data_IF_155526787583
#
_entry.id   IF_155526787583
#
_cell.length_a   1.000
_cell.length_b   1.000
_cell.length_c   1.000
_cell.angle_alpha   90.00
_cell.angle_beta   90.00
_cell.angle_gamma   90.00
#
_symmetry.space_group_name_H-M   'P 1'
#
loop_
_entity.id
_entity.type
_entity.pdbx_description
1 polymer ?
#
# COMPACT_ATOMS: atom_id res chain seq x y z
N UNK A 1 -6.64 0.40 -18.34
CA UNK A 1 -8.24 0.24 -18.21
C UNK A 1 -8.67 -1.09 -17.20
N UNK A 2 -7.83 -2.00 -18.00
CA UNK A 2 -7.95 -4.05 -17.63
C UNK A 2 -7.83 -3.74 -16.21
N UNK A 3 -6.54 -3.63 -15.59
CA UNK A 3 -6.31 -3.88 -14.36
C UNK A 3 -7.14 -3.34 -13.61
N UNK A 4 -7.88 -2.22 -13.57
CA UNK A 4 -8.18 -1.65 -12.68
C UNK A 4 -10.15 -2.36 -12.48
N UNK A 5 -10.56 -2.93 -13.29
CA UNK A 5 -11.44 -4.13 -13.58
C UNK A 5 -10.83 -5.20 -11.99
N UNK A 6 -9.61 -5.63 -12.32
CA UNK A 6 -9.10 -6.35 -11.31
C UNK A 6 -8.50 -5.99 -10.11
N UNK A 7 -9.04 -5.15 -9.81
CA UNK A 7 -9.16 -4.25 -8.17
C UNK A 7 -7.29 -3.47 -8.32
N UNK A 8 -6.87 -3.32 -9.23
CA UNK A 8 -5.55 -2.60 -9.19
C UNK A 8 -5.56 -1.77 -9.72
N UNK A 9 -5.23 -0.40 -8.73
CA UNK A 9 -5.49 1.39 -8.59
C UNK A 9 -4.11 1.80 -8.52
N UNK A 10 -4.45 2.78 -9.32
CA UNK A 10 -2.95 3.63 -9.21
C UNK A 10 -2.90 4.56 -8.12
N UNK A 11 -1.80 5.16 -7.37
CA UNK A 11 -1.54 5.31 -6.46
C UNK A 11 -0.01 6.47 -6.55
N UNK A 12 -0.48 7.52 -6.32
CA UNK A 12 0.47 8.62 -6.20
C UNK A 12 0.91 9.07 -4.53
N UNK A 13 2.00 9.78 -4.11
CA UNK A 13 2.44 10.14 -3.08
C UNK A 13 2.36 11.31 -3.47
N UNK A 14 1.90 12.08 -2.22
CA UNK A 14 1.49 13.91 -1.84
C UNK A 14 2.54 14.08 -0.94
N UNK A 15 3.39 15.06 -1.31
CA UNK A 15 4.08 16.20 0.00
C UNK A 15 3.10 16.73 1.06
N UNK A 16 2.20 17.55 0.18
CA UNK A 16 1.48 17.93 1.20
C UNK A 16 0.90 17.75 1.80
N UNK A 17 0.94 18.74 3.21
CA UNK A 17 0.80 18.63 4.45
C UNK A 17 -0.85 18.37 5.06
N UNK A 18 -1.33 17.40 5.63
CA UNK A 18 -2.94 17.25 6.11
C UNK A 18 -3.87 16.82 5.24
N UNK A 19 -3.26 16.25 4.00
CA UNK A 19 -3.86 15.68 3.11
C UNK A 19 -4.49 14.13 3.74
N UNK A 20 -5.77 13.77 3.11
CA UNK A 20 -6.21 12.29 3.47
C UNK A 20 -4.96 11.49 3.42
N UNK A 21 -5.50 10.69 4.21
CA UNK A 21 -4.58 9.21 3.93
C UNK A 21 -4.75 8.92 2.43
N UNK A 22 -6.26 8.87 2.01
CA UNK A 22 -6.19 8.61 0.13
C UNK A 22 -7.07 9.72 -0.21
N UNK A 23 -6.64 10.52 -1.34
CA UNK A 23 -7.84 11.39 -1.78
C UNK A 23 -8.89 10.68 -2.56
N UNK A 24 -9.72 11.44 -3.54
CA UNK A 24 -10.57 11.31 -4.58
C UNK A 24 -9.96 10.96 -5.39
N UNK A 25 -10.24 9.66 -5.88
CA UNK A 25 -9.80 9.22 -8.12
C UNK A 25 -9.78 10.74 -8.65
N UNK A 26 -8.98 10.85 -9.28
CA UNK A 26 -8.49 11.91 -10.66
C UNK A 26 -8.34 11.19 -11.99
N UNK A 27 -9.03 11.88 -13.04
CA UNK A 27 -8.30 11.34 -14.16
C UNK A 27 -7.53 11.97 -14.59
N UNK A 28 -6.28 11.06 -15.22
CA UNK A 28 -5.27 12.22 -15.47
C UNK A 28 -4.65 11.72 -17.31
N UNK A 29 -4.05 12.14 -17.95
CA UNK A 29 -3.57 12.13 -19.39
C UNK A 29 -2.32 10.73 -19.30
N UNK A 30 -1.91 10.27 -19.57
CA UNK A 30 -1.38 9.68 -20.04
C UNK A 30 -0.05 8.88 -21.16
N UNK A 31 0.84 9.14 -21.11
CA UNK A 31 1.78 9.07 -21.84
C UNK A 31 1.92 7.48 -22.17
N UNK A 32 1.62 6.70 -23.70
CA UNK A 32 1.45 5.81 -23.53
C UNK A 32 2.24 5.03 -25.29
N UNK A 33 4.09 4.97 -25.86
CA UNK A 33 4.33 4.62 -26.68
C UNK A 33 3.98 5.65 -27.99
N UNK A 34 4.34 7.05 -27.14
CA UNK A 34 4.54 7.97 -28.27
C UNK A 34 3.16 9.01 -28.15
N UNK A 35 2.09 8.49 -27.59
CA UNK A 35 0.67 8.83 -27.75
C UNK A 35 0.58 9.55 -26.49
N UNK A 36 -0.35 10.33 -26.27
CA UNK A 36 -1.28 10.97 -25.02
C UNK A 36 -2.58 10.68 -25.06
N UNK A 37 -2.91 9.49 -24.31
CA UNK A 37 -4.48 9.04 -23.54
C UNK A 37 -4.73 9.94 -22.86
N UNK A 38 -5.56 10.88 -23.36
CA UNK A 38 -6.10 12.17 -22.19
C UNK A 38 -7.40 11.36 -21.51
N UNK A 39 -6.86 11.52 -19.93
CA UNK A 39 -7.88 10.73 -18.99
C UNK A 39 -7.81 9.29 -19.01
N UNK A 40 -6.61 8.75 -19.61
CA UNK A 40 -6.18 7.32 -19.76
C UNK A 40 -6.20 6.58 -18.04
N UNK A 41 -5.83 7.06 -17.21
CA UNK A 41 -5.64 6.39 -16.00
C UNK A 41 -6.30 7.45 -14.81
N UNK A 42 -7.11 6.62 -13.81
CA UNK A 42 -7.77 6.78 -12.52
C UNK A 42 -6.39 6.89 -11.69
N UNK A 43 -5.80 7.93 -10.37
CA UNK A 43 -4.99 8.19 -10.21
C UNK A 43 -5.43 8.97 -8.58
N UNK A 44 -4.87 8.04 -7.63
CA UNK A 44 -5.44 8.25 -5.98
C UNK A 44 -4.38 9.20 -5.22
N UNK A 45 -4.46 10.09 -4.86
CA UNK A 45 -2.95 10.83 -4.62
C UNK A 45 -3.44 10.41 -2.61
N UNK A 46 -2.20 9.93 -2.24
CA UNK A 46 -1.99 9.14 -1.05
C UNK A 46 -0.88 10.57 0.14
N UNK A 47 -1.79 11.35 1.01
CA UNK A 47 -1.36 11.91 2.23
C UNK A 47 -0.16 11.17 2.90
N UNK A 48 1.17 10.50 2.39
CA UNK A 48 2.30 10.24 2.64
C UNK A 48 2.49 10.86 4.30
N UNK A 49 2.39 11.72 4.72
CA UNK A 49 2.64 12.82 6.08
C UNK A 49 1.34 12.54 7.12
N UNK A 50 0.20 12.54 6.90
CA UNK A 50 -1.03 12.08 7.82
C UNK A 50 -0.47 10.34 7.96
N UNK A 51 -0.64 9.72 6.99
CA UNK A 51 -0.30 8.32 7.44
C UNK A 51 0.63 7.74 8.12
N UNK A 52 2.12 8.41 7.77
CA UNK A 52 3.09 7.98 8.81
C UNK A 52 2.71 8.66 9.93
N UNK A 53 1.94 9.87 9.93
CA UNK A 53 1.97 10.62 11.50
C UNK A 53 0.71 9.37 12.58
N UNK A 54 -0.16 8.65 11.47
CA UNK A 54 -0.86 8.05 12.36
C UNK A 54 -0.06 6.65 12.76
N UNK A 55 0.53 5.86 11.96
CA UNK A 55 0.92 5.17 11.76
C UNK A 55 2.28 4.84 12.88
N UNK A 56 3.23 5.83 13.04
CA UNK A 56 3.71 6.13 14.23
C UNK A 56 3.21 6.28 15.71
N UNK A 57 1.64 6.58 15.52
CA UNK A 57 1.24 6.70 16.43
C UNK A 57 1.02 5.91 17.26
N UNK A 58 0.52 4.80 16.31
CA UNK A 58 0.03 3.31 16.63
C UNK A 58 1.48 2.40 17.02
N UNK A 59 2.44 2.49 16.25
CA UNK A 59 3.50 1.74 16.89
C UNK A 59 4.28 2.36 18.61
N UNK A 60 3.43 3.56 19.09
CA UNK A 60 3.08 3.67 20.38
C UNK A 60 2.36 2.53 21.42
N UNK A 61 1.77 1.92 20.75
CA UNK A 61 0.63 0.91 21.64
C UNK A 61 1.34 0.18 22.37
N UNK A 62 1.40 -0.01 23.59
CA UNK A 62 2.04 -1.30 24.22
C UNK A 62 1.29 -2.32 24.08
N UNK A 63 -0.64 -2.16 24.36
CA UNK A 63 -0.95 -2.82 24.17
C UNK A 63 -2.13 -3.65 23.41
N UNK A 64 -2.74 -4.67 23.29
CA UNK A 64 -3.53 -4.62 22.08
C UNK A 64 -4.83 -4.68 22.22
N UNK A 65 -5.30 -3.66 21.03
CA UNK A 65 -6.63 -3.24 21.07
C UNK A 65 -6.54 -2.18 20.39
N UNK A 66 -7.37 -1.76 19.63
CA UNK A 66 -8.01 -0.14 18.88
C UNK A 66 -6.66 -0.01 18.18
N UNK A 67 -6.20 0.06 17.13
CA UNK A 67 -4.69 0.95 16.29
C UNK A 67 -3.55 0.42 16.84
N UNK A 68 -3.82 -0.99 17.40
CA UNK A 68 -2.43 -2.07 17.78
C UNK A 68 -1.77 -2.75 16.37
N UNK A 69 -0.25 -1.99 15.61
CA UNK A 69 -0.16 -3.00 14.77
C UNK A 69 0.48 -4.44 15.34
N UNK A 70 -0.04 -5.43 14.53
CA UNK A 70 0.61 -6.60 14.87
C UNK A 70 1.52 -7.09 13.50
N UNK A 71 2.63 -7.59 13.81
CA UNK A 71 3.54 -8.34 13.18
C UNK A 71 3.98 -9.38 12.99
N UNK A 72 3.74 -10.46 12.06
CA UNK A 72 4.29 -11.97 11.82
C UNK A 72 5.48 -12.32 12.45
N UNK A 73 5.41 -13.07 13.65
CA UNK A 73 6.74 -13.53 13.94
C UNK A 73 7.96 -13.49 13.53
N UNK A 74 7.86 -14.01 11.95
CA UNK A 74 9.59 -14.29 11.60
C UNK A 74 9.35 -12.96 10.67
N UNK A 75 9.16 -11.40 11.35
CA UNK A 75 9.80 -10.11 10.80
C UNK A 75 11.09 -9.88 10.87
N UNK A 76 11.61 -10.05 10.41
CA UNK A 76 13.34 -9.32 10.75
C UNK A 76 13.32 -7.63 11.08
N UNK A 77 14.44 -8.15 11.92
CA UNK A 77 15.34 -6.49 12.30
C UNK A 77 15.57 -5.19 11.38
N UNK A 78 15.80 -6.16 9.92
CA UNK A 78 15.74 -5.27 8.99
C UNK A 78 14.59 -4.44 8.42
N UNK A 79 13.49 -5.08 8.36
CA UNK A 79 12.10 -4.62 8.41
C UNK A 79 11.93 -3.46 9.38
N UNK A 80 12.36 -3.85 10.64
CA UNK A 80 11.92 -2.76 11.37
C UNK A 80 12.62 -1.77 11.21
N UNK A 81 13.90 -1.55 10.93
CA UNK A 81 14.89 -0.65 10.42
C UNK A 81 14.52 0.36 9.39
N UNK A 82 13.89 -0.69 8.69
CA UNK A 82 13.39 0.49 7.16
C UNK A 82 12.09 1.07 7.41
N UNK A 83 11.35 0.62 8.52
CA UNK A 83 9.68 0.93 9.08
C UNK A 83 10.14 2.23 10.08
N UNK A 84 11.56 2.42 10.64
CA UNK A 84 11.52 3.22 11.56
C UNK A 84 12.34 4.30 10.73
N UNK A 85 12.93 4.00 9.60
CA UNK A 85 14.22 5.18 8.91
C UNK A 85 13.89 6.32 9.38
N UNK A 86 12.51 6.89 9.22
CA UNK A 86 12.24 8.15 9.16
C UNK A 86 11.79 8.89 10.21
N UNK A 87 12.14 10.02 10.84
CA UNK A 87 11.84 10.78 12.49
C UNK A 87 10.60 12.15 11.77
N UNK A 88 10.34 12.22 12.81
CA UNK A 88 9.69 13.46 12.30
C UNK A 88 10.42 14.85 13.44
N UNK A 89 10.66 15.66 12.67
CA UNK A 89 11.43 17.16 12.95
C UNK A 89 10.67 18.33 13.54
N UNK A 90 10.68 19.21 13.74
CA UNK A 90 10.32 20.48 14.19
C UNK A 90 11.46 21.42 13.35
N UNK A 91 11.05 22.18 11.58
CA UNK A 91 11.56 23.21 11.24
C UNK A 91 10.65 24.51 11.15
N UNK A 92 11.48 25.91 11.43
CA UNK A 92 10.77 26.90 11.13
C UNK A 92 10.79 27.55 9.54
N UNK A 93 9.53 27.63 9.30
CA UNK A 93 8.96 28.07 7.76
C UNK A 93 9.95 29.62 7.70
N UNK A 94 9.76 30.00 6.55
CA UNK A 94 10.51 31.60 6.22
C UNK A 94 9.94 32.62 7.06
N UNK A 95 8.61 32.25 7.81
CA UNK A 95 7.69 33.43 8.51
C UNK A 95 7.95 33.34 9.91
N UNK A 96 8.69 32.44 10.33
CA UNK A 96 9.19 31.94 11.64
C UNK A 96 8.05 30.55 12.20
N UNK A 97 7.38 30.37 11.38
CA UNK A 97 6.56 29.30 11.88
C UNK A 97 6.83 27.82 12.03
N UNK A 98 6.44 27.42 13.57
CA UNK A 98 6.73 25.73 13.48
C UNK A 98 5.98 25.09 12.44
N UNK A 99 7.22 24.12 11.95
CA UNK A 99 6.43 22.91 10.67
C UNK A 99 7.23 21.56 10.80
N UNK A 100 6.49 20.62 11.32
CA UNK A 100 6.78 18.93 11.91
C UNK A 100 7.01 18.67 10.12
N UNK A 101 8.25 17.83 9.90
CA UNK A 101 8.60 17.46 8.98
C UNK A 101 9.23 16.01 9.15
N UNK A 102 8.95 14.91 7.83
CA UNK A 102 9.36 13.58 8.07
C UNK A 102 10.52 13.75 7.17
N UNK A 103 12.06 13.28 7.50
CA UNK A 103 13.14 13.42 7.73
C UNK A 103 14.06 12.02 7.73
N UNK A 104 14.42 11.51 6.66
CA UNK A 104 15.49 10.35 6.72
C UNK A 104 16.57 10.51 6.39
N UNK A 105 17.70 9.41 7.24
CA UNK A 105 19.21 9.85 6.56
C UNK A 105 18.91 9.50 5.05
N UNK A 106 20.16 10.21 4.64
CA UNK A 106 20.32 9.72 3.05
C UNK A 106 20.32 8.19 2.82
N UNK A 107 21.37 7.72 3.54
CA UNK A 107 21.40 6.15 3.95
C UNK A 107 20.74 5.24 3.71
N UNK A 108 19.75 5.64 4.62
CA UNK A 108 18.73 4.91 5.04
C UNK A 108 17.39 4.23 4.18
N UNK A 109 17.59 2.85 4.08
CA UNK A 109 16.44 2.33 3.66
C UNK A 109 14.87 2.62 3.99
N UNK A 110 14.02 3.21 3.25
CA UNK A 110 12.34 2.83 4.01
C UNK A 110 11.01 2.23 2.74
N UNK A 111 11.88 1.38 2.83
CA UNK A 111 10.67 0.67 1.77
C UNK A 111 9.91 0.19 2.27
N UNK A 112 10.19 -0.63 3.35
CA UNK A 112 8.94 -1.26 4.28
C UNK A 112 8.18 0.17 4.95
N UNK A 113 8.09 1.03 5.15
CA UNK A 113 7.54 1.84 5.82
C UNK A 113 6.43 2.34 4.08
N UNK A 114 7.14 2.80 3.00
CA UNK A 114 6.42 3.40 2.14
C UNK A 114 5.09 1.94 1.31
N UNK A 115 5.72 1.07 1.40
CA UNK A 115 4.95 -0.16 1.57
C UNK A 115 4.10 -0.31 2.98
N UNK A 116 3.85 -0.31 3.79
CA UNK A 116 2.74 0.16 5.15
C UNK A 116 2.00 1.25 4.61
N UNK A 117 3.07 2.54 4.26
CA UNK A 117 1.78 3.29 3.66
C UNK A 117 0.77 3.02 2.64
N UNK A 118 1.28 2.98 1.65
CA UNK A 118 0.55 2.19 0.63
C UNK A 118 -0.99 1.60 0.88
N UNK A 119 -0.58 0.49 1.84
CA UNK A 119 -1.58 -0.86 2.17
C UNK A 119 -2.40 -0.14 3.16
N UNK A 120 -1.81 1.09 4.30
CA UNK A 120 -3.00 1.88 4.98
C UNK A 120 -3.79 2.86 4.23
N UNK A 121 -2.85 3.45 2.62
CA UNK A 121 -4.05 3.95 2.03
C UNK A 121 -5.45 3.04 1.12
N UNK A 122 -4.84 1.76 0.66
CA UNK A 122 -5.47 0.89 0.80
C UNK A 122 -6.66 0.38 1.23
N UNK A 123 -6.27 0.52 2.42
CA UNK A 123 -7.61 -0.11 3.37
C UNK A 123 -8.16 1.51 3.53
N UNK A 124 -7.76 2.29 3.81
CA UNK A 124 -8.92 3.87 3.50
C UNK A 124 -9.64 3.92 1.95
N UNK A 125 -9.19 3.97 0.81
CA UNK A 125 -9.80 3.38 0.02
C UNK A 125 -11.06 2.49 0.28
N UNK A 126 -10.43 1.19 0.30
CA UNK A 126 -11.77 0.13 0.89
C UNK A 126 -13.27 1.06 1.84
N UNK A 127 -12.53 1.57 2.76
CA UNK A 127 -13.27 2.59 3.54
C UNK A 127 -14.06 3.17 2.87
N UNK A 128 -13.67 4.05 1.90
CA UNK A 128 -14.25 4.65 1.07
C UNK A 128 -15.53 4.01 0.45
N UNK A 129 -15.66 2.98 0.23
CA UNK A 129 -16.41 1.98 -0.84
C UNK A 129 -17.70 1.25 -0.11
N UNK A 130 -17.45 0.95 1.17
CA UNK A 130 -17.53 -0.32 2.06
C UNK A 130 -18.29 0.55 3.60
N UNK A 131 -19.31 0.26 3.82
CA UNK A 131 -19.70 0.80 5.34
C UNK A 131 -18.20 0.16 6.15
N UNK A 132 -17.82 1.33 6.94
CA UNK A 132 -17.07 0.96 7.64
C UNK A 132 -17.41 -0.04 9.39
N UNK A 133 -18.83 -0.75 9.67
CA UNK A 133 -19.23 -1.12 10.44
C UNK A 133 -19.24 -2.73 10.01
N UNK A 134 -19.52 -2.94 8.98
CA UNK A 134 -19.94 -4.12 7.92
C UNK A 134 -18.84 -4.91 7.12
N UNK A 135 -17.77 -4.01 7.03
CA UNK A 135 -17.17 -4.79 5.91
C UNK A 135 -16.34 -5.51 6.06
N UNK A 136 -16.24 -6.02 7.33
CA UNK A 136 -15.55 -7.29 7.55
C UNK A 136 -16.28 -8.32 6.87
N UNK A 137 -17.58 -7.88 7.76
CA UNK A 137 -18.56 -8.97 7.99
C UNK A 137 -18.79 -9.21 6.37
N UNK A 138 -19.10 -8.68 5.62
CA UNK A 138 -19.22 -8.78 4.12
C UNK A 138 -18.12 -9.29 3.10
N UNK A 139 -16.93 -8.97 3.73
CA UNK A 139 -15.67 -9.68 3.17
C UNK A 139 -15.78 -11.21 3.63
N UNK A 140 -16.25 -11.48 4.66
CA UNK A 140 -15.99 -13.03 5.65
C UNK A 140 -17.07 -13.65 4.37
N UNK A 141 -18.73 -13.03 4.13
CA UNK A 141 -19.73 -13.64 3.75
C UNK A 141 -19.10 -13.96 1.97
N UNK A 142 -18.32 -13.14 1.33
CA UNK A 142 -17.93 -13.17 -0.11
C UNK A 142 -16.90 -14.55 0.01
N UNK A 143 -15.60 -14.31 0.81
CA UNK A 143 -15.26 -15.52 0.94
C UNK A 143 -15.78 -16.56 1.24
N UNK A 144 -16.82 -17.48 2.30
CA UNK A 144 -18.05 -18.32 2.23
C UNK A 144 -18.35 -18.57 0.87
N UNK A 145 -19.15 -17.63 0.46
CA UNK A 145 -19.63 -18.16 -0.79
C UNK A 145 -18.79 -18.48 -2.34
N UNK A 146 -17.10 -18.81 -1.94
CA UNK A 146 -16.53 -19.32 -3.09
C UNK A 146 -16.09 -20.49 -2.27
N UNK A 147 -17.32 -20.92 -2.75
CA UNK A 147 -16.53 -22.71 -2.09
C UNK A 147 -15.85 -23.01 -3.62
N UNK A 148 -14.59 -23.76 -3.48
CA UNK A 148 -13.97 -24.92 -4.54
C UNK A 148 -13.77 -24.21 -5.74
N UNK A 149 -12.99 -23.17 -6.04
CA UNK A 149 -12.06 -23.46 -7.70
C UNK A 149 -10.77 -22.94 -7.06
N UNK A 150 -10.61 -23.97 -5.66
CA UNK A 150 -9.46 -24.94 -5.32
C UNK A 150 -9.43 -26.28 -5.86
N UNK A 151 -10.39 -26.74 -6.53
CA UNK A 151 -10.16 -28.41 -7.21
C UNK A 151 -9.16 -29.16 -7.60
N UNK A 152 -8.54 -29.31 -6.85
CA UNK A 152 -6.94 -30.11 -7.87
C UNK A 152 -7.39 -30.37 -8.97
N UNK A 153 -6.35 -29.42 -9.90
CA UNK A 153 -6.01 -30.28 -11.17
C UNK A 153 -5.14 -31.20 -11.03
N UNK A 154 -5.31 -32.37 -10.96
CA UNK A 154 -5.16 -33.31 -11.03
C UNK A 154 -4.01 -33.42 -12.39
N UNK A 155 -3.05 -33.01 -12.12
CA UNK A 155 -1.59 -33.64 -12.99
C UNK A 155 -1.86 -35.06 -13.47
N UNK A 156 -2.18 -35.05 -15.04
CA UNK A 156 -1.99 -35.97 -15.98
C UNK A 156 -0.81 -36.42 -15.54
N UNK A 157 -0.55 -38.23 -14.96
CA UNK A 157 0.88 -38.73 -14.68
C UNK A 157 2.09 -38.60 -16.07
N UNK A 158 2.67 -38.97 -15.62
CA UNK A 158 4.03 -38.76 -16.36
C UNK A 158 3.84 -39.30 -17.93
N UNK A 159 4.16 -38.25 -18.85
CA UNK A 159 4.72 -39.03 -19.87
C UNK A 159 6.34 -38.67 -20.22
N UNK A 160 7.10 -39.45 -20.13
CA UNK A 160 8.76 -39.20 -20.30
C UNK A 160 8.98 -38.67 -21.63
N UNK A 161 9.73 -37.39 -21.84
CA UNK A 161 10.41 -37.38 -22.42
C UNK A 161 11.37 -36.16 -22.43
N UNK A 162 12.58 -37.04 -22.93
CA UNK A 162 14.08 -36.16 -22.49
C UNK A 162 14.50 -35.23 -23.26
N UNK A 163 15.08 -34.37 -23.14
CA UNK A 163 16.11 -33.28 -24.10
C UNK A 163 15.45 -32.02 -24.26
N UNK A 164 15.98 -30.87 -23.31
CA UNK A 164 16.22 -29.65 -23.69
C UNK A 164 17.54 -29.07 -22.81
N UNK A 165 19.02 -29.17 -23.30
CA UNK A 165 20.06 -28.92 -22.65
C UNK A 165 21.10 -28.81 -23.70
N UNK A 166 20.75 -26.96 -24.54
CA UNK A 166 21.68 -26.98 -24.87
C UNK A 166 21.74 -25.32 -25.50
N UNK A 167 22.53 -24.60 -24.81
CA UNK A 167 23.29 -23.35 -25.74
C UNK A 167 22.26 -22.31 -25.41
N UNK A 168 22.67 -20.78 -24.14
CA UNK A 168 23.15 -20.25 -24.28
C UNK A 168 24.27 -19.60 -23.29
#
# INVERSE_FOLDING_TARGET
RERGRQGVVAIKGQSQRGKPPIGKGSKVDVNYQGRTLKRGAMVYLVGGDTVKTTLFGRLKHNERGAGFLHFHMGTTGEYFEQLTAEKQVLRYNRGGFPTREWVKKPSARNEALDCLVYAYAGLNLMYQRFDRRTIWDQLEKRLEKKPALLGSKQQPASGAASGFVSNW
#
